data_IF_457872749744
#
_entry.id   IF_457872749744
#
_cell.length_a   1.000
_cell.length_b   1.000
_cell.length_c   1.000
_cell.angle_alpha   90.00
_cell.angle_beta   90.00
_cell.angle_gamma   90.00
#
_symmetry.space_group_name_H-M   'P 1'
#
loop_
_entity.id
_entity.type
_entity.pdbx_description
1 polymer ?
#
# COMPACT_ATOMS: atom_id res chain seq x y z
N UNK A 1 -14.11 2.69 11.48
CA UNK A 1 -13.86 3.65 10.63
C UNK A 1 -12.68 3.39 10.04
N UNK A 2 -11.89 4.35 9.39
CA UNK A 2 -10.79 4.21 8.75
C UNK A 2 -10.26 3.21 7.94
N UNK A 3 -10.56 2.60 7.09
CA UNK A 3 -10.94 1.90 6.17
C UNK A 3 -10.02 2.19 5.23
N UNK A 4 -8.94 2.36 5.15
CA UNK A 4 -8.42 2.86 3.65
C UNK A 4 -7.37 1.98 2.42
N UNK A 5 -7.16 2.74 1.56
CA UNK A 5 -5.59 2.11 0.97
C UNK A 5 -4.59 2.81 0.83
N UNK A 6 -3.62 2.68 0.91
CA UNK A 6 -2.29 2.79 0.62
C UNK A 6 -1.17 2.01 0.24
N UNK A 7 -0.59 3.34 -0.61
CA UNK A 7 0.69 2.84 -1.24
C UNK A 7 1.93 2.18 -0.21
N UNK A 8 2.87 1.74 -1.08
CA UNK A 8 3.84 0.62 -0.74
C UNK A 8 5.09 1.78 -0.08
N UNK A 9 4.61 3.02 -0.21
CA UNK A 9 5.47 4.01 0.93
C UNK A 9 4.99 4.86 1.60
N UNK A 10 3.40 4.27 1.95
CA UNK A 10 2.74 4.89 3.47
C UNK A 10 1.73 6.07 2.57
N UNK A 11 1.75 6.65 1.82
CA UNK A 11 1.00 7.55 0.71
C UNK A 11 -0.63 6.69 1.24
N UNK A 12 -1.81 7.66 1.61
CA UNK A 12 -3.16 7.54 1.31
C UNK A 12 -3.58 7.57 -0.05
N UNK A 13 -4.14 5.98 -0.45
CA UNK A 13 -4.63 6.70 -1.75
C UNK A 13 -6.28 6.49 -1.43
N UNK A 14 -6.90 6.61 -0.63
CA UNK A 14 -8.00 6.38 -0.39
C UNK A 14 -8.70 6.04 1.26
N UNK A 15 -9.55 6.84 1.84
CA UNK A 15 -9.72 6.70 3.43
C UNK A 15 -11.22 6.96 3.33
N UNK A 16 -11.95 6.14 4.13
CA UNK A 16 -13.39 6.45 4.77
C UNK A 16 -12.88 6.34 6.56
N UNK A 17 -12.83 7.62 6.74
CA UNK A 17 -12.72 8.25 8.11
C UNK A 17 -14.10 7.66 9.05
N UNK A 18 -15.18 7.84 8.52
CA UNK A 18 -16.12 7.26 9.61
C UNK A 18 -17.21 7.03 8.88
N UNK A 19 -18.85 6.66 9.57
CA UNK A 19 -19.86 5.92 8.99
C UNK A 19 -19.23 4.83 8.20
N UNK A 20 -20.45 4.14 7.60
CA UNK A 20 -20.87 3.00 6.53
C UNK A 20 -20.21 3.33 4.97
N UNK A 21 -19.74 3.00 3.96
CA UNK A 21 -19.13 3.60 2.82
C UNK A 21 -17.83 2.89 1.78
N UNK A 22 -17.71 2.72 1.02
CA UNK A 22 -16.70 2.16 -0.23
C UNK A 22 -15.84 3.21 -0.39
N UNK A 23 -14.59 2.87 -0.12
CA UNK A 23 -13.24 3.59 -1.13
C UNK A 23 -12.71 2.39 -2.37
N UNK A 24 -12.15 3.70 -3.32
CA UNK A 24 -11.83 3.12 -4.65
C UNK A 24 -10.37 3.73 -4.91
N UNK A 25 -9.40 3.25 -5.64
CA UNK A 25 -8.48 3.82 -5.58
C UNK A 25 -7.64 2.80 -7.14
N UNK A 26 -7.20 4.14 -7.31
CA UNK A 26 -6.43 3.56 -8.78
C UNK A 26 -4.83 2.57 -8.22
N UNK A 27 -4.66 1.97 -8.59
CA UNK A 27 -3.32 1.00 -8.29
C UNK A 27 -2.05 1.11 -9.65
N UNK A 28 -0.79 1.75 -9.27
CA UNK A 28 -0.12 1.23 -9.78
C UNK A 28 0.81 0.33 -9.72
N UNK A 29 0.42 -0.32 -10.82
CA UNK A 29 1.68 -1.86 -10.57
C UNK A 29 2.97 -1.55 -10.53
N UNK A 30 3.35 -0.67 -12.07
CA UNK A 30 4.64 -0.42 -11.86
C UNK A 30 5.42 0.39 -10.92
N UNK A 31 4.74 1.42 -10.41
CA UNK A 31 5.11 1.97 -8.78
C UNK A 31 5.69 0.23 -7.68
N UNK A 32 5.18 -0.33 -7.88
CA UNK A 32 4.72 -1.58 -6.93
C UNK A 32 6.08 -2.55 -7.32
N UNK A 33 5.91 -2.45 -8.13
CA UNK A 33 7.13 -3.53 -8.73
C UNK A 33 8.79 -2.67 -8.72
N UNK A 34 8.34 -1.28 -9.30
CA UNK A 34 9.81 -0.31 -9.04
C UNK A 34 10.06 -0.08 -7.72
N UNK A 35 9.02 -0.56 -6.66
CA UNK A 35 9.75 0.01 -5.48
C UNK A 35 10.13 -1.58 -4.77
N UNK A 36 9.58 -2.54 -5.05
CA UNK A 36 10.70 -4.22 -4.40
C UNK A 36 11.53 -3.95 -5.02
N UNK A 37 11.91 -3.88 -6.38
CA UNK A 37 13.18 -3.75 -6.70
C UNK A 37 14.12 -2.96 -6.12
N UNK A 38 13.74 -1.65 -6.15
CA UNK A 38 14.36 -0.99 -5.38
C UNK A 38 14.44 -1.12 -3.88
N UNK A 39 14.13 -1.50 -2.93
CA UNK A 39 13.86 -1.78 -1.78
C UNK A 39 13.80 -3.54 -1.31
N UNK A 40 14.32 -4.59 -1.67
CA UNK A 40 13.98 -6.01 -1.77
C UNK A 40 13.66 -6.61 -0.55
N UNK A 41 13.24 -5.95 1.08
CA UNK A 41 12.98 -6.03 1.77
C UNK A 41 13.02 -7.28 2.63
N UNK A 42 11.54 -7.90 1.35
CA UNK A 42 11.45 -9.29 2.13
C UNK A 42 13.01 -10.19 1.19
N UNK A 43 13.91 -9.92 0.75
CA UNK A 43 14.87 -11.02 0.01
C UNK A 43 15.91 -10.78 1.10
N UNK A 44 15.89 -9.54 2.16
CA UNK A 44 16.90 -9.35 3.30
C UNK A 44 16.26 -9.79 4.50
N UNK A 45 15.23 -10.62 4.60
CA UNK A 45 14.56 -10.99 5.95
C UNK A 45 15.07 -12.46 5.78
N UNK A 46 15.83 -12.65 7.18
CA UNK A 46 16.03 -14.02 7.36
C UNK A 46 14.60 -14.68 8.37
N UNK A 47 14.40 -15.36 8.13
CA UNK A 47 13.29 -16.66 9.13
C UNK A 47 14.56 -17.45 9.49
N UNK A 48 14.56 -17.33 11.26
CA UNK A 48 14.50 -18.13 11.96
C UNK A 48 13.55 -19.39 12.84
#
# INVERSE_FOLDING_TARGET
GHAMIVDPWGTVLAEQEKGAGVVVADLDMERLAQTRRNFPALEHRRLR
#
